data_IF_832492918062
#
_entry.id   IF_832492918062
#
_cell.length_a   1.000
_cell.length_b   1.000
_cell.length_c   1.000
_cell.angle_alpha   90.00
_cell.angle_beta   90.00
_cell.angle_gamma   90.00
#
_symmetry.space_group_name_H-M   'P 1'
#
loop_
_entity.id
_entity.type
_entity.pdbx_description
1 polymer ?
#
# COMPACT_ATOMS: atom_id res chain seq x y z
N UNK A 1 -5.83 35.35 24.43
CA UNK A 1 -5.21 34.48 25.01
C UNK A 1 -6.81 33.40 24.90
N UNK A 2 -5.96 32.18 24.81
CA UNK A 2 -6.97 30.75 24.99
C UNK A 2 -6.81 29.90 26.58
N UNK A 3 -7.79 30.52 26.64
CA UNK A 3 -8.02 30.01 28.55
C UNK A 3 -7.84 28.66 28.75
N UNK A 4 -6.43 28.26 29.32
CA UNK A 4 -6.12 27.20 29.69
C UNK A 4 -7.17 26.15 30.54
N UNK A 5 -8.21 25.26 30.47
CA UNK A 5 -9.01 24.17 30.81
C UNK A 5 -8.66 23.60 31.93
N UNK A 6 -9.58 23.90 32.92
CA UNK A 6 -8.43 23.40 34.48
C UNK A 6 -8.41 21.55 34.16
N UNK A 7 -7.92 21.04 34.75
CA UNK A 7 -7.62 19.52 34.87
C UNK A 7 -9.35 18.53 34.89
N UNK A 8 -9.35 19.13 35.66
CA UNK A 8 -11.08 18.55 36.27
C UNK A 8 -11.98 18.44 35.13
N UNK A 9 -11.93 19.87 34.48
CA UNK A 9 -12.98 19.86 33.11
C UNK A 9 -12.30 19.21 32.11
N UNK A 10 -10.89 18.48 31.51
CA UNK A 10 -10.31 17.99 30.60
C UNK A 10 -10.88 16.74 31.37
N UNK A 11 -10.51 16.09 32.34
CA UNK A 11 -10.91 15.29 32.47
C UNK A 11 -12.28 14.62 32.39
N UNK A 12 -13.72 15.40 32.93
CA UNK A 12 -14.97 15.29 32.35
C UNK A 12 -15.10 15.46 30.53
N UNK A 13 -14.73 16.02 29.92
CA UNK A 13 -14.55 16.09 28.35
C UNK A 13 -13.97 14.86 27.92
N UNK A 14 -13.00 14.13 28.87
CA UNK A 14 -12.59 12.54 28.18
C UNK A 14 -13.23 11.98 28.37
N UNK A 15 -14.21 12.13 29.80
CA UNK A 15 -15.03 10.76 30.15
C UNK A 15 -16.75 10.65 29.30
N UNK A 16 -16.76 12.21 29.05
CA UNK A 16 -18.11 12.53 28.01
C UNK A 16 -17.79 12.09 26.84
N UNK A 17 -16.60 12.16 25.87
CA UNK A 17 -15.98 11.20 24.99
C UNK A 17 -15.81 9.93 24.75
N UNK A 18 -15.53 9.36 26.10
CA UNK A 18 -15.72 7.95 25.95
C UNK A 18 -16.45 7.27 26.37
N UNK A 19 -17.98 8.14 26.84
CA UNK A 19 -19.36 7.77 26.72
C UNK A 19 -19.96 7.86 25.45
N UNK A 20 -19.83 8.98 24.69
CA UNK A 20 -20.50 9.46 23.54
C UNK A 20 -19.54 8.10 22.56
N UNK A 21 -18.46 7.31 22.58
CA UNK A 21 -17.88 6.68 21.53
C UNK A 21 -18.23 5.00 21.98
N UNK A 22 -18.57 4.89 23.11
CA UNK A 22 -19.35 3.55 23.42
C UNK A 22 -20.38 3.46 23.48
N UNK A 23 -21.37 4.67 23.25
CA UNK A 23 -22.72 4.52 22.53
C UNK A 23 -22.85 4.18 20.94
N UNK A 24 -22.33 4.79 20.34
CA UNK A 24 -21.84 4.96 18.66
C UNK A 24 -22.24 3.53 18.04
N UNK A 25 -22.83 3.21 17.79
CA UNK A 25 -23.18 1.69 17.13
C UNK A 25 -21.50 1.39 16.12
N UNK A 26 -21.13 0.34 16.15
CA UNK A 26 -20.46 -0.43 14.73
C UNK A 26 -20.51 0.68 13.72
N UNK A 27 -19.44 1.08 13.44
CA UNK A 27 -19.82 1.50 12.06
C UNK A 27 -20.03 0.27 10.86
N UNK A 28 -21.16 0.48 10.05
CA UNK A 28 -21.45 -0.06 9.27
C UNK A 28 -20.66 0.16 7.96
N UNK A 29 -20.21 -0.81 7.89
CA UNK A 29 -18.90 -0.98 6.47
C UNK A 29 -20.16 -0.77 5.29
N UNK A 30 -20.85 0.28 4.68
CA UNK A 30 -21.85 0.17 3.70
C UNK A 30 -21.11 -0.11 2.39
N UNK A 31 -19.74 0.40 1.88
CA UNK A 31 -19.40 0.28 0.71
C UNK A 31 -18.06 -0.59 0.51
N UNK A 32 -18.02 -1.86 1.29
CA UNK A 32 -16.68 -2.98 1.85
C UNK A 32 -17.79 -4.42 1.39
N UNK A 33 -16.49 -4.97 0.46
CA UNK A 33 -17.12 -5.96 -0.26
C UNK A 33 -16.97 -7.03 0.99
N UNK A 34 -18.08 -7.79 0.45
CA UNK A 34 -18.27 -8.89 1.32
C UNK A 34 -17.42 -10.12 2.06
N UNK A 35 -16.55 -10.42 0.72
CA UNK A 35 -15.47 -11.33 1.17
C UNK A 35 -14.25 -10.86 1.99
N UNK A 36 -14.26 -8.92 2.27
CA UNK A 36 -13.18 -8.38 3.16
C UNK A 36 -13.67 -8.30 4.29
N UNK A 37 -14.75 -7.95 4.71
CA UNK A 37 -15.44 -8.19 5.78
C UNK A 37 -15.61 -9.29 6.40
N UNK A 38 -15.42 -10.35 5.66
CA UNK A 38 -15.52 -12.16 6.65
C UNK A 38 -13.94 -12.27 6.70
N UNK A 39 -12.88 -11.55 6.60
CA UNK A 39 -11.59 -11.74 7.18
C UNK A 39 -11.20 -11.32 8.66
N UNK A 40 -10.53 -12.10 9.18
CA UNK A 40 -10.43 -11.83 10.57
C UNK A 40 -9.29 -10.68 11.11
N UNK A 41 -9.83 -9.88 12.14
CA UNK A 41 -8.58 -8.61 12.06
C UNK A 41 -7.45 -9.06 12.52
N UNK A 42 -7.13 -10.24 12.54
CA UNK A 42 -5.45 -10.57 12.07
C UNK A 42 -5.17 -11.11 10.96
N UNK A 43 -5.82 -10.68 10.03
CA UNK A 43 -5.48 -11.14 8.69
C UNK A 43 -4.73 -10.04 7.89
N UNK A 44 -3.78 -10.20 7.15
CA UNK A 44 -3.37 -8.69 6.80
C UNK A 44 -3.55 -8.02 5.70
N UNK A 45 -5.06 -9.05 5.09
CA UNK A 45 -5.84 -8.01 4.14
C UNK A 45 -7.41 -7.59 4.77
N UNK A 46 -7.18 -7.58 6.16
CA UNK A 46 -8.77 -7.22 7.14
C UNK A 46 -9.27 -5.88 6.53
N UNK A 47 -9.82 -5.47 6.92
CA UNK A 47 -10.71 -3.90 6.99
C UNK A 47 -10.00 -3.33 7.72
N UNK A 48 -9.49 -3.61 9.38
CA UNK A 48 -8.41 -2.84 10.05
C UNK A 48 -7.64 -2.55 9.26
N UNK A 49 -6.54 -3.55 8.91
CA UNK A 49 -5.19 -3.49 8.59
C UNK A 49 -4.96 -2.70 7.31
N UNK A 50 -6.19 -2.85 6.17
CA UNK A 50 -5.94 -2.08 5.22
C UNK A 50 -6.16 -0.54 5.40
N UNK A 51 -7.21 -0.21 6.32
CA UNK A 51 -7.36 1.03 6.84
C UNK A 51 -5.85 1.65 7.46
N UNK A 52 -5.17 1.16 8.18
CA UNK A 52 -4.52 1.38 9.18
C UNK A 52 -3.20 1.95 7.69
N UNK A 53 -3.20 1.24 7.25
CA UNK A 53 -2.30 1.19 5.38
C UNK A 53 -2.57 2.10 4.93
N UNK A 54 -3.95 2.65 4.76
CA UNK A 54 -4.29 3.75 3.41
C UNK A 54 -3.71 5.13 4.66
N UNK A 55 -4.02 5.07 5.73
CA UNK A 55 -3.72 6.12 6.85
C UNK A 55 -2.27 6.29 6.70
N UNK A 56 -1.51 5.48 6.87
CA UNK A 56 0.42 5.59 6.83
C UNK A 56 0.77 5.93 5.60
N UNK A 57 0.10 5.59 4.84
CA UNK A 57 0.52 5.61 3.09
C UNK A 57 0.13 7.26 2.80
N UNK A 58 -1.17 7.32 3.53
CA UNK A 58 -1.58 9.31 3.23
C UNK A 58 -0.83 10.00 3.92
N UNK A 59 -0.38 9.64 5.23
CA UNK A 59 0.73 10.57 5.96
C UNK A 59 2.03 10.35 4.75
N UNK A 60 2.62 9.44 4.66
CA UNK A 60 4.21 9.12 4.04
C UNK A 60 3.88 10.41 2.25
N UNK A 61 2.78 9.86 1.36
CA UNK A 61 2.79 10.47 0.31
C UNK A 61 2.37 12.12 0.64
N UNK A 62 1.82 12.85 1.82
CA UNK A 62 2.04 13.86 2.12
C UNK A 62 3.44 14.44 2.67
N UNK A 63 4.62 14.16 3.37
CA UNK A 63 5.68 14.13 3.70
C UNK A 63 6.36 14.05 2.20
N UNK A 64 6.40 13.31 1.45
CA UNK A 64 7.05 13.30 0.02
C UNK A 64 6.68 14.91 -0.70
N UNK A 65 5.43 14.97 -0.49
CA UNK A 65 5.18 16.34 -1.43
C UNK A 65 5.81 17.44 -0.28
N UNK A 66 5.23 17.66 0.99
CA UNK A 66 6.15 18.64 1.93
C UNK A 66 7.73 18.70 1.53
N UNK A 67 8.73 17.39 1.45
CA UNK A 67 9.44 17.46 1.20
C UNK A 67 9.86 17.92 -0.49
N UNK A 68 9.54 17.76 -1.29
CA UNK A 68 9.34 18.02 -2.92
C UNK A 68 9.20 20.32 -2.97
N UNK A 69 8.36 20.47 -2.14
CA UNK A 69 8.25 21.56 -1.67
C UNK A 69 9.35 22.72 -1.02
N UNK A 70 10.29 21.84 -0.11
CA UNK A 70 11.24 22.44 0.69
C UNK A 70 11.87 23.72 0.65
N UNK A 71 12.38 24.21 1.25
CA UNK A 71 13.30 25.17 1.01
C UNK A 71 14.37 25.01 0.68
N UNK A 72 15.55 24.93 -0.50
CA UNK A 72 16.58 24.34 -0.86
C UNK A 72 16.87 22.61 -1.04
N UNK A 73 15.46 22.59 -1.67
CA UNK A 73 15.45 21.17 -2.53
C UNK A 73 16.03 21.17 -3.73
N UNK A 74 16.66 20.44 -4.18
CA UNK A 74 17.31 20.67 -5.50
C UNK A 74 16.10 19.93 -6.30
N UNK A 75 16.26 21.03 -7.67
CA UNK A 75 15.42 20.75 -8.73
C UNK A 75 14.68 18.65 -8.80
N UNK A 76 16.08 18.52 -9.13
CA UNK A 76 16.22 16.70 -9.38
C UNK A 76 15.61 16.11 -7.87
N UNK A 77 15.53 16.30 -7.12
CA UNK A 77 15.46 15.60 -5.36
C UNK A 77 13.77 16.19 -5.77
N UNK A 78 13.16 17.32 -5.74
CA UNK A 78 12.01 18.02 -5.92
C UNK A 78 10.93 17.10 -6.89
N UNK A 79 11.54 16.93 -8.01
CA UNK A 79 10.63 15.50 -8.45
C UNK A 79 10.58 14.52 -8.20
N UNK A 80 11.59 13.84 -7.64
CA UNK A 80 11.57 12.47 -6.89
C UNK A 80 10.69 12.38 -6.37
N UNK A 81 10.60 13.03 -5.53
CA UNK A 81 9.92 13.57 -4.14
C UNK A 81 8.16 13.24 -4.87
N UNK A 82 8.21 14.25 -6.00
CA UNK A 82 6.83 13.94 -6.63
C UNK A 82 6.42 12.70 -6.90
N UNK A 83 7.17 12.44 -7.85
CA UNK A 83 7.01 10.96 -8.47
C UNK A 83 6.86 9.58 -6.89
N UNK A 84 7.57 9.64 -6.08
CA UNK A 84 7.40 8.88 -4.64
C UNK A 84 6.05 9.43 -4.31
N UNK A 85 5.34 10.66 -3.95
CA UNK A 85 4.55 10.68 -3.69
C UNK A 85 2.62 10.15 -4.57
N UNK A 86 3.79 10.54 -5.67
CA UNK A 86 2.31 10.04 -6.69
C UNK A 86 2.09 8.35 -6.71
N UNK A 87 3.36 7.92 -6.66
CA UNK A 87 3.15 6.38 -6.50
C UNK A 87 2.44 5.76 -5.37
N UNK A 88 2.89 6.48 -4.37
CA UNK A 88 2.24 6.06 -2.55
C UNK A 88 0.41 6.43 -2.98
N UNK A 89 0.52 7.17 -3.90
CA UNK A 89 -1.21 8.13 -3.82
C UNK A 89 -1.71 6.15 -4.82
N UNK A 90 -0.89 6.28 -5.87
CA UNK A 90 -1.58 5.17 -6.91
C UNK A 90 -1.87 3.90 -6.19
N UNK A 91 -0.90 3.25 -4.95
CA UNK A 91 -1.05 1.81 -4.16
C UNK A 91 -1.93 2.59 -2.76
N UNK A 92 -2.60 3.74 -2.26
CA UNK A 92 -3.57 3.71 -1.65
C UNK A 92 -4.98 3.69 -2.40
N UNK A 93 -5.20 3.93 -3.90
CA UNK A 93 -6.15 3.66 -4.98
C UNK A 93 -6.44 2.47 -5.23
N UNK A 94 -5.22 1.70 -5.79
CA UNK A 94 -5.41 -0.14 -5.22
C UNK A 94 -5.86 -0.74 -3.53
N UNK A 95 -5.61 0.18 -2.72
CA UNK A 95 -6.18 -0.54 -1.44
C UNK A 95 -7.74 -0.25 -1.71
N UNK A 96 -7.82 1.10 -1.80
CA UNK A 96 -9.15 1.41 -1.69
C UNK A 96 -10.02 0.91 -2.86
N UNK A 97 -10.04 0.61 -4.02
CA UNK A 97 -10.36 -0.69 -4.60
C UNK A 97 -10.39 -1.91 -4.29
N UNK A 98 -9.73 -2.26 -3.49
CA UNK A 98 -9.69 -3.71 -3.18
C UNK A 98 -10.51 -3.64 -2.07
N UNK A 99 -10.67 -2.70 -1.29
CA UNK A 99 -11.98 -2.74 -0.03
C UNK A 99 -13.17 -3.07 -0.49
N UNK A 100 -13.20 -2.33 -1.82
CA UNK A 100 -14.66 -2.13 -2.61
C UNK A 100 -15.10 -3.33 -3.33
N UNK A 101 -14.05 -4.15 -4.17
CA UNK A 101 -13.90 -4.98 -5.08
C UNK A 101 -13.75 -6.65 -4.24
N UNK A 102 -13.44 -6.64 -3.48
CA UNK A 102 -12.44 -7.79 -3.01
C UNK A 102 -11.29 -8.11 -3.71
N UNK A 103 -11.00 -7.57 -4.56
CA UNK A 103 -9.76 -8.00 -5.50
C UNK A 103 -8.50 -7.71 -5.15
N UNK A 104 -7.34 -7.75 -4.54
CA UNK A 104 -5.96 -7.56 -5.07
C UNK A 104 -5.37 -6.96 -5.75
N UNK A 105 -5.16 -6.14 -6.43
CA UNK A 105 -4.57 -6.01 -7.70
C UNK A 105 -3.25 -5.46 -7.96
N UNK A 106 -2.89 -4.71 -6.71
CA UNK A 106 -1.66 -4.09 -6.79
C UNK A 106 -0.36 -5.03 -7.00
N UNK A 107 0.16 -4.94 -7.58
CA UNK A 107 1.23 -5.48 -8.49
C UNK A 107 2.88 -5.14 -7.66
N UNK A 108 2.69 -3.87 -7.45
CA UNK A 108 4.33 -3.08 -6.83
C UNK A 108 4.46 -3.46 -5.61
N UNK A 109 3.67 -3.78 -4.65
CA UNK A 109 3.46 -4.08 -3.19
C UNK A 109 2.57 -5.22 -2.70
N UNK A 110 3.30 -6.50 -2.45
CA UNK A 110 2.27 -7.40 -1.67
C UNK A 110 1.49 -7.07 0.06
N UNK A 111 0.59 -7.61 0.19
CA UNK A 111 -0.25 -7.69 0.90
C UNK A 111 0.15 -6.87 1.98
N UNK A 112 1.55 -7.50 2.25
CA UNK A 112 2.26 -6.87 3.97
C UNK A 112 2.72 -5.21 3.93
N UNK A 113 2.35 -4.78 2.63
CA UNK A 113 3.26 -3.57 2.62
C UNK A 113 4.52 -3.23 2.65
N UNK A 114 5.07 -4.05 2.63
CA UNK A 114 6.55 -4.33 2.78
C UNK A 114 7.11 -5.20 1.49
N UNK A 115 6.39 -6.10 1.17
CA UNK A 115 7.08 -7.08 -0.18
C UNK A 115 6.64 -6.05 -1.77
N UNK A 116 7.69 -5.86 -1.96
CA UNK A 116 7.84 -5.05 -3.08
C UNK A 116 7.44 -6.33 -4.75
N UNK A 117 6.80 -6.44 -5.46
CA UNK A 117 7.73 -6.76 -6.44
C UNK A 117 8.58 -7.22 -7.59
N UNK A 118 9.62 -7.79 -7.33
CA UNK A 118 10.61 -7.20 -8.24
C UNK A 118 10.16 -7.90 -9.65
N UNK A 119 10.32 -6.97 -11.04
CA UNK A 119 9.83 -7.92 -11.88
C UNK A 119 11.45 -8.14 -12.59
N UNK A 120 11.84 -9.78 -12.73
CA UNK A 120 12.81 -10.27 -13.86
C UNK A 120 12.20 -10.34 -15.02
N UNK A 121 12.81 -9.39 -15.57
CA UNK A 121 12.88 -9.23 -17.06
C UNK A 121 14.10 -11.05 -16.89
N UNK A 122 13.28 -11.83 -17.78
CA UNK A 122 13.97 -12.59 -18.29
C UNK A 122 13.86 -12.58 -19.59
N UNK A 123 14.97 -11.56 -20.39
CA UNK A 123 14.89 -11.55 -21.72
C UNK A 123 15.61 -12.86 -22.31
N UNK A 124 15.06 -13.70 -23.37
CA UNK A 124 15.52 -14.49 -23.92
C UNK A 124 16.78 -14.44 -24.48
N UNK A 125 17.66 -14.51 -23.99
CA UNK A 125 19.42 -14.50 -24.80
C UNK A 125 19.89 -15.28 -25.86
N UNK A 126 19.77 -14.58 -27.47
CA UNK A 126 20.44 -15.48 -28.36
C UNK A 126 21.93 -15.43 -28.44
N UNK A 127 22.57 -16.39 -29.21
CA UNK A 127 23.65 -15.98 -29.69
C UNK A 127 23.90 -15.15 -31.15
N UNK A 128 25.13 -15.00 -31.30
CA UNK A 128 24.33 -14.14 -32.51
C UNK A 128 24.40 -15.09 -33.93
N UNK A 129 24.23 -16.16 -34.14
CA UNK A 129 23.69 -17.26 -35.00
C UNK A 129 22.25 -17.25 -34.66
N UNK A 130 22.11 -16.75 -33.93
CA UNK A 130 20.33 -16.77 -33.60
C UNK A 130 19.79 -17.96 -32.65
N UNK A 131 20.98 -18.97 -32.20
CA UNK A 131 20.35 -19.75 -30.98
C UNK A 131 20.42 -19.23 -29.96
N UNK A 132 19.03 -19.98 -29.16
CA UNK A 132 18.77 -19.62 -27.61
C UNK A 132 19.19 -19.82 -27.02
N UNK A 133 20.35 -19.50 -25.97
CA UNK A 133 21.17 -19.88 -25.19
C UNK A 133 20.28 -20.55 -23.69
N UNK A 134 19.55 -20.70 -23.80
CA UNK A 134 18.91 -21.62 -22.81
C UNK A 134 18.47 -23.04 -23.33
N UNK A 135 18.38 -24.18 -23.56
CA UNK A 135 18.20 -25.49 -23.57
C UNK A 135 16.92 -25.65 -23.20
N UNK A 136 15.72 -26.23 -23.93
CA UNK A 136 14.31 -26.86 -24.47
C UNK A 136 14.15 -27.74 -23.48
N UNK A 137 13.67 -27.97 -22.26
CA UNK A 137 13.02 -28.89 -21.22
C UNK A 137 13.81 -29.08 -20.35
N UNK A 138 14.62 -27.44 -19.88
CA UNK A 138 15.77 -27.64 -18.89
C UNK A 138 15.05 -26.72 -18.00
N UNK A 139 14.80 -27.26 -17.19
CA UNK A 139 14.33 -26.60 -15.76
C UNK A 139 15.39 -25.39 -15.26
N UNK A 140 14.78 -24.08 -15.09
CA UNK A 140 15.89 -22.73 -14.96
C UNK A 140 15.50 -22.04 -13.38
N UNK A 141 16.52 -22.40 -12.46
CA UNK A 141 16.08 -22.07 -10.93
C UNK A 141 15.56 -20.16 -10.89
N UNK A 142 16.13 -19.61 -11.83
CA UNK A 142 16.41 -18.22 -12.21
C UNK A 142 14.93 -17.72 -12.30
N UNK A 143 14.01 -18.32 -13.36
CA UNK A 143 12.47 -18.26 -13.55
C UNK A 143 11.43 -19.24 -12.70
N UNK A 144 12.41 -20.11 -12.67
CA UNK A 144 11.25 -21.16 -11.49
C UNK A 144 10.46 -21.88 -12.69
N UNK A 145 10.93 -22.14 -13.71
CA UNK A 145 10.41 -23.07 -15.05
C UNK A 145 11.27 -23.61 -15.74
N UNK A 146 10.35 -24.88 -16.57
CA UNK A 146 11.28 -25.62 -17.68
C UNK A 146 11.00 -24.60 -18.76
N UNK A 147 12.60 -24.37 -19.64
CA UNK A 147 12.62 -23.71 -21.09
C UNK A 147 11.31 -24.43 -22.00
N UNK A 148 10.51 -23.33 -21.99
CA UNK A 148 9.98 -24.08 -23.63
C UNK A 148 9.98 -22.73 -24.89
N UNK A 149 9.78 -23.07 -26.24
CA UNK A 149 10.16 -22.09 -27.09
C UNK A 149 9.39 -20.96 -27.93
N UNK A 150 8.23 -21.78 -27.37
CA UNK A 150 6.82 -20.85 -27.07
C UNK A 150 6.48 -19.65 -25.74
N UNK A 151 7.15 -19.38 -25.58
CA UNK A 151 7.29 -18.04 -24.07
C UNK A 151 7.32 -16.80 -24.80
#
# INVERSE_FOLDING_TARGET
>A
MRKQLSEERKQELRDQLTKARKKKAPAEYKNIHPSVLKKSDDDPLSVKSIKKWIKHNKEKASAYLTNSRRRGATPKQSIIDKIHSENVKAYIRFMEYYLKSGDWISIFMGADEEMKTQWKCVAMAYHADGTPKRTKGVYYPDINAVWVNDL
#
